data_IF_417362323740
#
_entry.id   IF_417362323740
#
_cell.length_a   1.000
_cell.length_b   1.000
_cell.length_c   1.000
_cell.angle_alpha   90.00
_cell.angle_beta   90.00
_cell.angle_gamma   90.00
#
_symmetry.space_group_name_H-M   'P 1'
#
loop_
_entity.id
_entity.type
_entity.pdbx_description
1 polymer ?
#
# COMPACT_ATOMS: atom_id res chain seq x y z
N UNK A 1 -17.00 -8.28 -24.47
CA UNK A 1 -17.15 -8.39 -22.90
C UNK A 1 -16.46 -8.73 -22.39
N UNK A 2 -15.92 -7.94 -20.98
CA UNK A 2 -14.87 -8.87 -20.50
C UNK A 2 -15.35 -10.06 -19.52
N UNK A 3 -14.38 -10.63 -19.43
CA UNK A 3 -15.00 -12.27 -18.34
C UNK A 3 -15.40 -11.61 -17.35
N UNK A 4 -14.90 -10.59 -16.32
CA UNK A 4 -15.98 -10.49 -15.24
C UNK A 4 -17.45 -9.84 -15.50
N UNK A 5 -17.47 -9.15 -16.65
CA UNK A 5 -19.15 -8.65 -16.63
C UNK A 5 -19.86 -10.15 -17.27
N UNK A 6 -18.94 -10.75 -17.97
CA UNK A 6 -19.94 -11.82 -18.27
C UNK A 6 -20.32 -12.89 -16.79
N UNK A 7 -19.18 -12.64 -15.74
CA UNK A 7 -19.03 -13.68 -14.40
C UNK A 7 -20.25 -12.92 -13.61
N UNK A 8 -20.34 -11.90 -13.49
CA UNK A 8 -21.05 -10.72 -12.85
C UNK A 8 -23.08 -11.17 -13.31
N UNK A 9 -23.18 -11.11 -14.82
CA UNK A 9 -24.41 -12.02 -14.71
C UNK A 9 -24.67 -13.14 -14.45
N UNK A 10 -23.58 -14.04 -15.14
CA UNK A 10 -23.70 -15.69 -15.18
C UNK A 10 -23.99 -16.44 -13.52
N UNK A 11 -22.87 -15.81 -13.07
CA UNK A 11 -22.89 -16.30 -11.59
C UNK A 11 -24.12 -16.61 -10.48
N UNK A 12 -24.82 -15.22 -10.33
CA UNK A 12 -25.91 -15.21 -9.64
C UNK A 12 -27.31 -16.34 -9.99
N UNK A 13 -27.10 -16.60 -10.95
CA UNK A 13 -28.23 -17.84 -11.78
C UNK A 13 -27.32 -18.94 -11.35
N UNK A 14 -25.74 -19.55 -11.14
CA UNK A 14 -25.55 -20.62 -11.14
C UNK A 14 -25.67 -20.78 -9.32
N UNK A 15 -25.32 -20.25 -8.79
CA UNK A 15 -25.10 -20.09 -7.14
C UNK A 15 -26.14 -20.67 -6.76
N UNK A 16 -26.31 -21.11 -5.07
CA UNK A 16 -26.90 -21.53 -4.16
C UNK A 16 -27.38 -20.27 -3.33
N UNK A 17 -28.31 -19.99 -2.75
CA UNK A 17 -28.35 -18.99 -1.82
C UNK A 17 -28.37 -19.66 -0.25
N UNK A 18 -28.08 -20.28 0.17
CA UNK A 18 -27.41 -21.07 0.91
C UNK A 18 -25.95 -21.40 1.11
N UNK A 19 -25.55 -20.95 2.08
CA UNK A 19 -23.83 -21.53 2.25
C UNK A 19 -23.98 -23.38 2.42
N UNK A 20 -24.60 -23.73 2.57
CA UNK A 20 -24.58 -25.37 3.24
C UNK A 20 -24.61 -26.09 1.92
N UNK A 21 -25.29 -25.36 0.68
CA UNK A 21 -25.43 -25.79 -0.76
C UNK A 21 -24.12 -25.52 -1.70
N UNK A 22 -22.53 -24.40 -0.79
CA UNK A 22 -22.30 -24.21 -1.69
C UNK A 22 -21.26 -25.14 -2.45
N UNK A 23 -21.34 -24.53 -3.64
CA UNK A 23 -20.52 -25.21 -4.82
C UNK A 23 -18.71 -24.89 -4.61
N UNK A 24 -18.13 -26.40 -5.04
CA UNK A 24 -16.80 -26.14 -5.18
C UNK A 24 -16.60 -25.38 -6.43
N UNK A 25 -15.22 -24.64 -6.36
CA UNK A 25 -14.64 -24.03 -7.26
C UNK A 25 -14.54 -25.13 -8.61
N UNK A 26 -14.04 -25.94 -8.86
CA UNK A 26 -14.16 -27.04 -10.26
C UNK A 26 -15.29 -27.52 -10.59
N UNK A 27 -16.23 -27.17 -9.97
CA UNK A 27 -17.57 -27.54 -10.52
C UNK A 27 -18.35 -25.89 -11.13
N UNK A 28 -17.97 -25.26 -10.20
CA UNK A 28 -18.22 -23.69 -10.29
C UNK A 28 -17.30 -23.28 -11.97
N UNK A 29 -16.23 -23.64 -11.64
CA UNK A 29 -16.03 -23.84 -13.41
C UNK A 29 -16.51 -24.39 -14.38
N UNK A 30 -16.78 -25.90 -14.13
CA UNK A 30 -17.59 -26.86 -15.34
C UNK A 30 -19.18 -25.58 -15.67
N UNK A 31 -19.68 -25.33 -14.87
CA UNK A 31 -20.82 -24.60 -15.17
C UNK A 31 -21.15 -23.12 -15.54
N UNK A 32 -19.78 -22.27 -15.31
CA UNK A 32 -19.70 -21.01 -16.01
C UNK A 32 -19.43 -21.05 -17.02
N UNK A 33 -18.72 -22.23 -18.03
CA UNK A 33 -17.89 -22.25 -18.95
C UNK A 33 -19.08 -22.63 -19.94
N UNK A 34 -20.38 -23.43 -19.57
CA UNK A 34 -21.08 -23.68 -20.21
C UNK A 34 -22.22 -22.00 -20.74
N UNK A 35 -21.77 -21.14 -20.12
CA UNK A 35 -22.59 -20.43 -19.70
C UNK A 35 -21.76 -18.72 -20.67
N UNK A 36 -20.49 -18.96 -20.60
CA UNK A 36 -19.32 -18.08 -20.75
C UNK A 36 -19.46 -17.87 -22.33
N UNK A 37 -19.11 -16.71 -23.22
CA UNK A 37 -18.83 -16.72 -25.00
C UNK A 37 -17.05 -16.68 -25.13
N UNK A 38 -16.52 -17.05 -24.41
CA UNK A 38 -15.21 -17.32 -24.81
C UNK A 38 -14.45 -18.34 -23.74
N UNK A 39 -13.65 -18.78 -24.27
CA UNK A 39 -12.64 -20.00 -23.87
C UNK A 39 -11.59 -19.66 -23.24
N UNK A 40 -11.74 -19.61 -21.86
CA UNK A 40 -11.12 -18.96 -20.49
C UNK A 40 -10.37 -20.43 -19.78
N UNK A 41 -8.76 -19.98 -19.08
CA UNK A 41 -8.31 -21.24 -18.22
C UNK A 41 -8.82 -21.23 -17.08
N UNK A 42 -8.89 -22.53 -16.47
CA UNK A 42 -9.18 -22.51 -15.19
C UNK A 42 -8.87 -21.84 -14.35
N UNK A 43 -7.03 -21.52 -14.34
CA UNK A 43 -6.52 -20.65 -13.38
C UNK A 43 -7.04 -19.02 -13.33
N UNK A 44 -7.73 -18.65 -14.64
CA UNK A 44 -8.38 -16.98 -14.93
C UNK A 44 -9.85 -17.16 -14.16
N UNK A 45 -10.04 -18.34 -14.40
CA UNK A 45 -11.40 -18.73 -13.82
C UNK A 45 -11.74 -18.46 -12.34
N UNK A 46 -11.09 -19.29 -11.80
CA UNK A 46 -10.40 -19.45 -10.32
C UNK A 46 -10.04 -18.15 -9.57
N UNK A 47 -9.21 -17.42 -9.99
CA UNK A 47 -8.68 -15.78 -9.88
C UNK A 47 -10.19 -15.08 -10.22
N UNK A 48 -10.77 -14.63 -10.73
CA UNK A 48 -12.01 -14.35 -10.74
C UNK A 48 -12.90 -14.75 -9.55
N UNK A 49 -12.94 -15.72 -9.51
CA UNK A 49 -14.17 -15.95 -8.19
C UNK A 49 -13.46 -15.95 -7.24
N UNK A 50 -12.15 -15.83 -6.86
CA UNK A 50 -11.82 -15.82 -5.68
C UNK A 50 -11.62 -14.13 -5.16
N UNK A 51 -10.96 -13.64 -6.43
CA UNK A 51 -11.49 -11.60 -6.28
C UNK A 51 -13.12 -11.48 -5.88
N UNK A 52 -14.02 -11.67 -6.91
CA UNK A 52 -15.13 -11.29 -6.37
C UNK A 52 -16.27 -12.09 -5.25
N UNK A 53 -15.82 -13.29 -4.85
CA UNK A 53 -16.04 -13.45 -3.52
C UNK A 53 -15.42 -12.49 -2.13
N UNK A 54 -14.47 -12.49 -2.86
CA UNK A 54 -13.90 -11.05 -1.74
C UNK A 54 -14.88 -9.63 -1.46
N UNK A 55 -15.37 -9.17 -2.76
CA UNK A 55 -16.08 -8.07 -2.30
C UNK A 55 -17.87 -8.08 -2.14
N UNK A 56 -17.19 -7.08 -0.97
CA UNK A 56 -18.89 -7.31 -0.21
C UNK A 56 -19.55 -6.45 -1.22
N UNK A 57 -19.77 -6.15 -2.05
CA UNK A 57 -21.22 -5.65 -2.77
C UNK A 57 -20.96 -6.97 -4.34
N UNK A 58 -20.34 -8.00 -4.21
CA UNK A 58 -20.69 -8.73 -5.06
C UNK A 58 -21.87 -9.81 -5.08
N UNK A 59 -22.96 -10.27 -5.65
CA UNK A 59 -23.15 -11.54 -5.23
C UNK A 59 -22.80 -12.36 -4.92
N UNK A 60 -21.58 -13.27 -5.09
CA UNK A 60 -20.13 -14.39 -4.85
C UNK A 60 -20.36 -14.08 -3.60
N UNK A 61 -20.19 -15.17 -2.86
CA UNK A 61 -19.34 -15.15 -1.19
C UNK A 61 -18.95 -16.61 -1.24
N UNK A 62 -17.62 -17.22 -0.75
CA UNK A 62 -16.64 -18.16 -0.12
C UNK A 62 -17.23 -18.62 0.84
N UNK A 63 -17.09 -19.93 1.51
CA UNK A 63 -17.56 -20.40 3.12
C UNK A 63 -16.68 -19.84 3.71
N UNK A 64 -16.79 -19.62 5.03
CA UNK A 64 -15.90 -19.40 6.09
C UNK A 64 -15.18 -20.41 6.09
N UNK A 65 -15.52 -21.38 6.68
CA UNK A 65 -15.37 -22.64 6.77
C UNK A 65 -15.54 -24.14 5.81
N UNK A 66 -14.48 -24.24 4.97
CA UNK A 66 -14.40 -25.41 3.86
C UNK A 66 -14.28 -24.62 2.99
N UNK A 67 -14.53 -25.56 1.35
CA UNK A 67 -14.61 -25.13 0.24
C UNK A 67 -15.80 -24.52 -0.91
N UNK A 68 -15.97 -23.87 -1.14
CA UNK A 68 -17.31 -23.64 -2.09
C UNK A 68 -18.17 -21.95 -1.99
N UNK A 69 -18.47 -21.82 -3.16
CA UNK A 69 -19.32 -20.47 -3.40
C UNK A 69 -20.42 -20.66 -3.25
N UNK A 70 -20.84 -19.60 -2.83
CA UNK A 70 -22.82 -19.83 -3.00
C UNK A 70 -23.38 -18.29 -3.11
N UNK A 71 -24.10 -18.08 -3.31
CA UNK A 71 -24.96 -16.49 -3.67
C UNK A 71 -24.78 -16.06 -2.28
N UNK A 72 -24.79 -14.46 -2.24
CA UNK A 72 -25.07 -13.67 -1.16
C UNK A 72 -26.43 -12.95 -1.31
N UNK A 73 -27.47 -13.38 -0.35
CA UNK A 73 -28.90 -12.81 -0.54
C UNK A 73 -29.05 -11.14 -0.16
N UNK A 74 -28.03 -10.90 0.47
CA UNK A 74 -28.03 -8.98 0.42
C UNK A 74 -26.44 -8.49 0.14
N UNK A 75 -26.21 -8.32 -1.18
CA UNK A 75 -24.92 -7.54 -0.78
C UNK A 75 -24.78 -6.46 0.35
N UNK A 76 -23.77 -6.39 1.02
CA UNK A 76 -23.40 -5.82 1.87
C UNK A 76 -22.86 -4.31 0.98
N UNK A 77 -22.96 -2.97 1.30
CA UNK A 77 -22.94 -1.89 1.20
C UNK A 77 -21.30 -1.55 1.05
N UNK A 78 -21.09 -1.81 -0.02
CA UNK A 78 -19.47 -1.69 -0.43
C UNK A 78 -18.76 -0.82 0.75
N UNK A 79 -18.15 -1.10 1.55
CA UNK A 79 -17.13 -0.06 1.73
C UNK A 79 -15.91 0.05 0.29
N UNK A 80 -16.15 1.15 0.74
CA UNK A 80 -15.74 2.53 -0.67
C UNK A 80 -14.16 1.65 -1.19
N UNK A 81 -13.29 1.07 -0.13
CA UNK A 81 -12.03 0.88 -0.60
C UNK A 81 -11.93 -0.77 -1.08
N UNK A 82 -12.69 -1.94 -0.58
CA UNK A 82 -12.80 -2.65 -1.77
C UNK A 82 -13.10 -2.75 -3.20
N UNK A 83 -14.27 -1.87 -3.44
CA UNK A 83 -14.27 -1.37 -4.77
C UNK A 83 -13.04 -0.18 -5.54
N UNK A 84 -12.37 0.08 -4.59
CA UNK A 84 -11.38 1.54 -5.26
C UNK A 84 -9.95 0.50 -5.70
N UNK A 85 -9.94 -0.99 -4.56
CA UNK A 85 -8.98 -1.72 -4.77
C UNK A 85 -9.50 -2.62 -5.97
N UNK A 86 -10.31 -3.07 -6.08
CA UNK A 86 -11.07 -3.73 -7.34
C UNK A 86 -10.71 -2.56 -8.47
N UNK A 87 -11.30 -1.60 -8.32
CA UNK A 87 -11.50 -0.49 -9.21
C UNK A 87 -9.77 -0.09 -9.45
N UNK A 88 -9.08 -0.02 -8.81
CA UNK A 88 -7.86 0.33 -8.76
C UNK A 88 -6.78 -0.81 -9.81
N UNK A 89 -7.54 -2.22 -9.24
CA UNK A 89 -7.14 -3.23 -10.11
C UNK A 89 -7.78 -3.39 -11.84
N UNK A 90 -9.17 -2.84 -11.55
CA UNK A 90 -10.39 -3.59 -12.67
C UNK A 90 -11.00 -2.08 -12.99
N UNK A 91 -10.97 -0.90 -12.82
CA UNK A 91 -12.19 -0.24 -12.84
C UNK A 91 -11.34 0.96 -14.31
N UNK A 92 -9.74 1.08 -14.27
CA UNK A 92 -9.15 1.69 -15.08
C UNK A 92 -9.60 0.14 -16.11
N UNK A 93 -8.86 -0.81 -15.99
CA UNK A 93 -9.24 -1.70 -17.19
C UNK A 93 -10.40 -1.67 -18.16
N UNK A 94 -11.67 -1.67 -17.29
CA UNK A 94 -12.89 -1.64 -18.62
C UNK A 94 -12.87 -0.10 -19.02
N UNK A 95 -12.65 1.53 -17.94
CA UNK A 95 -12.56 2.11 -18.94
C UNK A 95 -11.67 2.29 -20.12
N UNK A 96 -10.58 1.47 -20.14
CA UNK A 96 -9.42 1.90 -20.78
C UNK A 96 -9.43 0.84 -21.94
N UNK A 97 -10.65 -0.21 -22.10
CA UNK A 97 -10.28 -1.33 -23.27
C UNK A 97 -9.79 -2.39 -22.30
N UNK A 98 -9.68 -2.96 -21.24
CA UNK A 98 -9.18 -4.19 -21.08
C UNK A 98 -8.43 -4.87 -21.20
N UNK A 99 -7.07 -4.44 -21.57
CA UNK A 99 -5.88 -5.23 -22.17
C UNK A 99 -4.75 -5.46 -20.87
N UNK A 100 -4.60 -6.53 -20.53
CA UNK A 100 -3.41 -6.63 -19.69
C UNK A 100 -2.20 -5.61 -19.53
N UNK A 101 -1.59 -5.48 -20.47
CA UNK A 101 -0.54 -4.76 -21.43
C UNK A 101 -0.93 -3.07 -19.41
N UNK A 102 -2.22 -2.12 -19.22
CA UNK A 102 -3.26 -1.47 -18.77
C UNK A 102 -2.58 -1.50 -17.34
N UNK A 103 -2.60 -2.98 -16.57
CA UNK A 103 -2.62 -3.35 -15.09
C UNK A 103 -1.07 -3.11 -15.23
N UNK A 104 0.24 -4.14 -16.15
CA UNK A 104 1.03 -4.01 -15.88
C UNK A 104 1.70 -2.86 -15.63
N UNK A 105 1.25 -1.71 -16.50
CA UNK A 105 1.23 -0.66 -16.45
C UNK A 105 1.40 0.70 -15.48
N UNK A 106 0.22 0.38 -14.60
CA UNK A 106 -0.66 1.12 -13.13
C UNK A 106 0.75 0.23 -12.33
N UNK A 107 0.78 -0.46 -12.01
CA UNK A 107 1.92 -1.40 -11.27
C UNK A 107 3.17 -0.99 -11.27
N UNK A 108 3.75 -0.34 -12.82
CA UNK A 108 5.22 -0.25 -12.94
C UNK A 108 4.60 1.44 -12.56
N UNK A 109 4.21 1.86 -12.94
CA UNK A 109 3.82 3.63 -12.00
C UNK A 109 4.12 3.46 -10.39
N UNK A 110 3.42 2.88 -9.54
CA UNK A 110 3.21 2.47 -8.33
C UNK A 110 4.99 2.35 -7.90
N UNK A 111 5.36 1.22 -8.68
CA UNK A 111 6.96 0.88 -8.79
C UNK A 111 7.75 1.99 -8.44
N UNK A 112 7.86 2.70 -9.82
CA UNK A 112 8.48 4.16 -10.15
C UNK A 112 8.06 4.53 -8.81
N UNK A 113 6.84 4.92 -8.32
CA UNK A 113 6.56 6.28 -7.34
C UNK A 113 7.20 5.61 -6.31
N UNK A 114 7.03 4.67 -5.86
CA UNK A 114 8.31 4.08 -4.62
C UNK A 114 9.33 4.05 -4.57
N UNK A 115 10.04 3.83 -6.00
CA UNK A 115 11.35 4.22 -6.05
C UNK A 115 11.78 5.48 -6.05
N UNK A 116 10.94 6.71 -6.47
CA UNK A 116 11.23 7.85 -6.17
C UNK A 116 11.00 8.08 -5.03
N UNK A 117 9.79 7.97 -3.89
CA UNK A 117 9.75 8.24 -2.50
C UNK A 117 10.78 7.82 -1.98
N UNK A 118 11.63 6.51 -1.74
CA UNK A 118 12.46 5.86 -1.83
C UNK A 118 13.29 6.71 -1.22
N UNK A 119 13.74 7.30 -2.63
CA UNK A 119 15.20 8.02 -3.05
C UNK A 119 15.13 9.57 -2.79
N UNK A 120 13.79 10.17 -2.47
CA UNK A 120 13.74 11.31 -2.10
C UNK A 120 13.86 11.42 0.08
N UNK A 121 13.19 10.23 0.69
CA UNK A 121 13.23 10.41 1.97
C UNK A 121 15.41 9.95 2.24
N UNK A 122 15.85 9.63 0.85
CA UNK A 122 17.52 8.95 1.42
C UNK A 122 18.09 10.18 1.59
N UNK A 123 17.88 10.97 -0.02
CA UNK A 123 18.79 12.23 0.02
C UNK A 123 18.34 13.21 1.51
N UNK A 124 17.25 13.26 2.00
CA UNK A 124 16.44 14.02 3.38
C UNK A 124 16.78 13.25 4.73
N UNK A 125 17.88 12.33 4.70
CA UNK A 125 18.38 12.24 5.73
C UNK A 125 17.40 10.98 6.43
N UNK A 126 16.23 10.62 6.02
CA UNK A 126 15.09 9.48 6.34
C UNK A 126 15.45 8.39 5.46
N UNK A 127 15.29 7.78 6.59
CA UNK A 127 15.33 6.10 5.58
C UNK A 127 14.63 5.00 5.42
N UNK A 128 14.07 5.31 4.13
CA UNK A 128 12.84 4.12 3.88
C UNK A 128 13.11 2.46 4.07
N UNK A 129 11.97 1.78 4.78
CA UNK A 129 12.07 0.13 4.47
C UNK A 129 10.87 0.10 3.80
N UNK A 130 10.92 -1.00 3.11
CA UNK A 130 9.77 -0.78 2.56
C UNK A 130 9.21 -2.68 2.57
N UNK A 131 8.03 -2.85 2.91
CA UNK A 131 7.65 -3.83 3.28
C UNK A 131 6.94 -4.58 1.33
N UNK A 132 6.64 -6.07 1.50
CA UNK A 132 6.40 -6.55 0.58
C UNK A 132 5.51 -5.97 -0.01
N UNK A 133 5.32 -6.09 -1.62
CA UNK A 133 3.78 -5.04 -1.78
C UNK A 133 2.80 -6.29 -1.61
N UNK A 134 1.85 -5.33 -0.95
CA UNK A 134 0.38 -5.90 -0.38
C UNK A 134 -0.27 -6.48 -1.16
N UNK A 135 0.02 -6.15 -2.81
CA UNK A 135 -0.81 -7.12 -3.47
C UNK A 135 -0.40 -8.78 -3.86
N UNK A 136 0.79 -8.86 -3.87
CA UNK A 136 1.98 -9.92 -3.58
C UNK A 136 1.11 -11.36 -2.46
N UNK A 137 0.33 -10.66 -1.89
CA UNK A 137 -0.39 -11.61 -1.01
C UNK A 137 -1.75 -12.37 -0.36
N UNK A 138 -1.52 -13.82 -0.21
CA UNK A 138 -3.05 -14.29 -0.29
C UNK A 138 -4.10 -13.43 0.05
N UNK A 139 -4.21 -12.24 0.65
CA UNK A 139 -4.88 -11.90 1.56
C UNK A 139 -4.84 -9.91 0.70
N UNK A 140 -4.99 -9.56 -0.14
CA UNK A 140 -4.59 -8.40 -0.04
C UNK A 140 -5.27 -7.31 0.40
N UNK A 141 -6.64 -7.42 0.53
CA UNK A 141 -7.57 -6.32 1.55
C UNK A 141 -7.36 -6.25 3.10
N UNK A 142 -7.13 -7.40 3.58
CA UNK A 142 -6.55 -7.59 4.80
C UNK A 142 -4.69 -7.26 5.20
N UNK A 143 -4.37 -7.39 4.07
CA UNK A 143 -2.55 -6.73 3.98
C UNK A 143 -2.78 -4.94 4.16
N UNK A 144 -4.02 -4.37 3.50
CA UNK A 144 -3.80 -3.11 3.58
C UNK A 144 -4.32 -2.51 4.70
N UNK A 145 -4.88 -3.06 5.69
CA UNK A 145 -4.96 -2.48 6.54
C UNK A 145 -4.13 -2.88 7.91
N UNK A 146 -3.46 -3.56 7.60
CA UNK A 146 -2.62 -4.30 8.86
C UNK A 146 -0.82 -3.47 8.91
N UNK A 147 -0.99 -3.69 7.17
CA UNK A 147 0.80 -2.92 7.18
C UNK A 147 0.60 -2.01 6.10
N UNK A 148 1.98 -0.99 6.25
CA UNK A 148 2.20 -0.07 5.64
C UNK A 148 3.27 -0.88 4.31
N UNK A 149 3.06 0.46 2.93
CA UNK A 149 3.91 0.30 2.24
C UNK A 149 5.74 0.89 2.34
N UNK A 150 5.22 1.57 3.00
CA UNK A 150 6.97 1.57 3.79
C UNK A 150 6.99 2.32 4.87
N UNK A 151 8.09 2.11 5.80
CA UNK A 151 8.28 2.64 7.47
C UNK A 151 9.34 3.54 7.27
N UNK A 152 9.29 4.72 7.08
CA UNK A 152 10.32 5.75 7.07
C UNK A 152 11.10 5.75 8.80
N UNK A 153 11.87 5.56 8.73
CA UNK A 153 12.86 5.61 9.69
C UNK A 153 14.07 7.07 9.88
N UNK A 154 13.86 7.58 10.94
CA UNK A 154 14.21 9.04 10.93
C UNK A 154 14.84 9.14 12.50
N UNK A 155 16.60 9.07 12.46
CA UNK A 155 17.19 8.70 13.46
C UNK A 155 17.58 9.76 14.18
N UNK A 156 17.11 10.47 15.33
CA UNK A 156 16.98 11.14 15.99
C UNK A 156 18.56 11.88 16.34
N UNK A 157 19.40 10.68 16.52
CA UNK A 157 20.50 10.99 17.12
C UNK A 157 21.50 10.61 15.80
N UNK A 158 21.20 10.74 15.06
CA UNK A 158 21.89 11.23 13.41
C UNK A 158 23.01 12.45 13.37
N UNK A 159 23.93 12.33 12.74
CA UNK A 159 25.63 13.51 12.91
C UNK A 159 24.88 14.24 11.53
N UNK A 160 26.14 15.33 11.14
CA UNK A 160 25.57 16.21 10.26
C UNK A 160 25.28 15.21 8.74
N UNK A 161 24.39 15.57 7.80
CA UNK A 161 24.16 15.54 6.46
C UNK A 161 25.52 14.72 5.90
N UNK A 162 26.52 16.02 6.29
CA UNK A 162 27.60 15.78 5.18
C UNK A 162 29.14 14.69 5.92
N UNK A 163 28.80 14.44 6.89
CA UNK A 163 29.18 12.74 7.67
C UNK A 163 28.69 11.88 7.23
N UNK A 164 29.26 10.41 7.19
CA UNK A 164 28.92 9.33 7.13
C UNK A 164 28.06 8.90 8.25
N UNK A 165 26.89 8.86 8.27
CA UNK A 165 25.35 8.96 9.45
C UNK A 165 26.10 8.15 10.65
N UNK A 166 26.64 8.33 11.22
CA UNK A 166 27.23 7.48 12.59
C UNK A 166 26.43 8.54 13.67
N UNK A 167 25.60 7.42 14.67
CA UNK A 167 25.10 7.81 15.19
C UNK A 167 25.77 8.25 16.94
N UNK A 168 25.52 9.58 17.24
CA UNK A 168 25.80 9.97 18.45
C UNK A 168 25.99 9.37 19.55
N UNK A 169 27.05 8.45 19.97
CA UNK A 169 27.22 7.70 20.80
C UNK A 169 26.72 8.08 22.27
N UNK A 170 26.72 9.43 22.64
CA UNK A 170 26.35 9.94 24.09
C UNK A 170 25.25 9.83 24.09
N UNK A 171 24.22 10.90 22.99
CA UNK A 171 23.13 10.73 22.36
C UNK A 171 22.44 9.61 22.88
N UNK A 172 22.90 8.18 22.22
CA UNK A 172 22.31 6.92 22.37
C UNK A 172 22.21 6.57 23.41
N UNK A 173 23.15 6.81 24.47
CA UNK A 173 23.40 6.20 25.84
C UNK A 173 22.44 6.86 26.99
N UNK A 174 21.98 8.47 26.46
CA UNK A 174 21.07 9.01 27.19
C UNK A 174 19.63 8.83 27.02
N UNK A 175 19.30 8.70 25.59
CA UNK A 175 17.72 7.69 25.34
C UNK A 175 17.79 6.71 25.62
N UNK A 176 18.66 5.89 26.17
CA UNK A 176 18.90 4.42 26.42
C UNK A 176 18.32 4.40 28.01
N UNK A 177 19.01 5.42 28.46
CA UNK A 177 18.66 5.86 30.19
C UNK A 177 17.19 6.32 30.41
N UNK A 178 16.83 6.88 29.84
CA UNK A 178 15.59 7.71 29.51
C UNK A 178 14.52 6.38 29.18
N UNK A 179 14.76 5.45 28.59
CA UNK A 179 13.61 5.03 28.23
C UNK A 179 13.25 5.00 27.04
N UNK A 180 13.85 6.52 26.41
CA UNK A 180 13.09 6.48 24.84
C UNK A 180 14.05 5.86 23.65
N UNK A 181 13.31 6.01 22.58
CA UNK A 181 13.78 5.48 20.95
C UNK A 181 14.93 6.23 20.49
N UNK A 182 15.74 5.71 19.89
CA UNK A 182 17.19 6.62 19.68
C UNK A 182 16.49 6.95 17.82
N UNK A 183 15.41 6.46 17.43
CA UNK A 183 14.43 6.68 16.07
C UNK A 183 12.96 7.29 16.40
N UNK A 184 12.52 7.29 15.10
CA UNK A 184 11.40 7.65 15.16
C UNK A 184 11.10 7.14 14.02
N UNK A 185 9.71 6.00 13.68
CA UNK A 185 9.08 5.28 12.44
C UNK A 185 7.70 5.82 12.28
N UNK A 186 7.43 6.01 11.48
CA UNK A 186 6.31 6.84 10.57
C UNK A 186 6.09 5.56 9.53
N UNK A 187 4.38 5.18 9.67
CA UNK A 187 3.77 4.52 8.56
C UNK A 187 4.14 4.95 6.99
N UNK A 188 3.81 4.66 6.31
CA UNK A 188 3.63 5.49 4.92
C UNK A 188 3.14 4.86 4.16
N UNK A 189 2.08 5.17 3.10
CA UNK A 189 0.83 4.51 2.06
C UNK A 189 1.24 5.65 0.95
N UNK A 190 1.78 4.68 -0.01
CA UNK A 190 1.22 5.57 -0.92
C UNK A 190 0.13 5.49 -2.02
N UNK A 191 -0.33 6.15 -2.97
CA UNK A 191 -1.03 6.21 -3.53
C UNK A 191 -0.60 7.49 -5.01
N UNK A 192 -1.39 6.91 -5.90
CA UNK A 192 -1.10 7.32 -7.61
C UNK A 192 -1.61 9.37 -7.20
N UNK A 193 -3.26 8.64 -7.31
CA UNK A 193 -4.01 9.47 -7.77
C UNK A 193 -4.97 10.15 -6.40
N UNK A 194 -4.84 11.02 -5.83
CA UNK A 194 -5.64 12.14 -5.26
C UNK A 194 -7.05 12.27 -5.91
N UNK A 195 -8.33 11.67 -4.99
CA UNK A 195 -9.57 11.66 -5.24
C UNK A 195 -10.49 12.03 -4.33
N UNK A 196 -11.30 13.00 -4.30
CA UNK A 196 -12.56 13.58 -3.35
C UNK A 196 -13.51 12.73 -3.32
N UNK A 197 -13.44 11.12 -3.76
CA UNK A 197 -14.03 10.55 -3.57
C UNK A 197 -14.14 9.06 -2.39
N UNK A 198 -12.59 8.93 -2.72
CA UNK A 198 -11.39 7.92 -1.85
C UNK A 198 -10.65 8.39 -0.73
N UNK A 199 -10.50 10.05 -0.67
CA UNK A 199 -9.37 10.12 0.01
C UNK A 199 -10.08 10.37 1.73
N UNK A 200 -10.87 9.80 2.30
CA UNK A 200 -11.09 9.21 3.45
C UNK A 200 -10.57 7.41 3.55
N UNK A 201 -11.01 7.13 3.22
CA UNK A 201 -10.44 5.82 2.76
C UNK A 201 -9.12 5.75 2.78
N UNK A 202 -8.49 6.11 2.13
CA UNK A 202 -6.67 6.28 2.19
C UNK A 202 -6.31 6.59 3.63
N UNK A 203 -6.70 7.88 3.76
CA UNK A 203 -6.54 8.97 5.10
C UNK A 203 -6.65 7.57 6.14
N UNK A 204 -8.09 6.77 6.38
CA UNK A 204 -7.79 5.89 7.57
C UNK A 204 -7.12 4.91 7.31
N UNK A 205 -7.10 4.53 6.20
CA UNK A 205 -6.27 3.20 6.14
C UNK A 205 -4.59 3.56 6.37
N UNK A 206 -4.08 4.57 6.17
CA UNK A 206 -3.22 4.83 6.69
C UNK A 206 -2.90 5.50 8.19
N UNK A 207 -3.95 5.64 8.76
CA UNK A 207 -4.26 5.59 10.09
C UNK A 207 -3.97 4.58 10.95
N UNK A 208 -5.04 3.67 9.90
CA UNK A 208 -4.77 1.81 10.24
C UNK A 208 -3.43 1.75 10.83
N UNK A 209 -2.35 1.58 9.46
CA UNK A 209 -1.41 1.24 9.64
C UNK A 209 -0.19 2.05 10.15
N UNK A 210 -0.84 2.86 10.57
CA UNK A 210 0.82 3.21 11.34
C UNK A 210 -0.03 3.77 13.13
N UNK A 211 -0.99 3.03 13.34
CA UNK A 211 -1.18 3.03 14.68
C UNK A 211 -0.43 2.26 16.03
N UNK A 212 0.75 1.49 15.32
CA UNK A 212 2.04 1.00 16.07
C UNK A 212 3.16 1.68 16.07
N UNK A 213 3.16 2.57 14.88
CA UNK A 213 4.54 4.10 14.83
C UNK A 213 4.09 4.82 15.18
N UNK A 214 5.42 5.47 15.42
CA UNK A 214 5.30 7.11 16.28
C UNK A 214 4.35 8.42 15.34
N UNK A 215 3.96 7.74 13.83
CA UNK A 215 3.33 8.91 12.93
C UNK A 215 2.88 7.68 11.69
N UNK A 216 1.83 8.59 11.06
CA UNK A 216 1.73 7.95 9.97
C UNK A 216 1.61 9.05 8.54
N UNK A 217 2.16 8.73 7.71
CA UNK A 217 2.35 9.64 6.31
C UNK A 217 1.31 8.92 4.79
N UNK A 218 0.45 9.61 4.37
CA UNK A 218 -0.44 9.43 3.13
C UNK A 218 0.24 10.58 1.76
N UNK A 219 1.04 9.97 0.75
CA UNK A 219 1.61 9.79 0.08
C UNK A 219 1.29 9.94 -1.23
N UNK A 220 0.55 10.90 -2.24
CA UNK A 220 -0.15 10.99 -2.64
C UNK A 220 1.16 11.05 -4.21
N UNK A 221 1.03 10.63 -5.28
CA UNK A 221 2.12 10.86 -6.72
C UNK A 221 1.36 12.13 -6.89
N UNK A 222 0.31 12.23 -7.76
CA UNK A 222 -0.35 13.36 -7.95
C UNK A 222 -0.91 14.36 -7.27
N UNK A 223 -0.73 15.58 -8.09
CA UNK A 223 -0.76 17.14 -7.24
C UNK A 223 -2.24 16.95 -6.75
N UNK A 224 -2.38 17.93 -5.73
CA UNK A 224 -3.97 17.93 -5.30
C UNK A 224 -4.19 19.45 -5.61
N UNK A 225 -4.95 19.60 -6.32
CA UNK A 225 -5.26 20.33 -7.03
C UNK A 225 -6.69 21.04 -6.45
N UNK A 226 -7.68 20.69 -5.97
CA UNK A 226 -9.09 20.16 -5.69
C UNK A 226 -8.64 21.09 -4.02
N UNK A 227 -9.19 22.56 -3.94
CA UNK A 227 -9.52 22.96 -2.71
C UNK A 227 -9.80 22.18 -1.80
N UNK A 228 -11.26 21.71 -1.84
CA UNK A 228 -12.65 21.23 -1.33
C UNK A 228 -11.83 19.43 -0.46
N UNK A 229 -11.08 18.92 -1.43
CA UNK A 229 -10.14 17.97 -1.29
C UNK A 229 -8.88 17.89 -0.26
N UNK A 230 -7.90 19.03 -0.29
CA UNK A 230 -6.87 19.77 0.53
C UNK A 230 -7.63 19.95 1.73
N UNK A 231 -8.76 20.42 1.90
CA UNK A 231 -9.62 21.06 2.91
C UNK A 231 -10.22 19.95 4.27
N UNK A 232 -10.78 18.78 3.13
CA UNK A 232 -11.07 17.47 3.65
C UNK A 232 -9.78 17.23 4.32
N UNK A 233 -8.38 16.89 3.69
CA UNK A 233 -7.23 15.91 4.28
C UNK A 233 -6.77 17.47 5.40
N UNK A 234 -7.07 18.36 5.07
CA UNK A 234 -6.23 19.12 6.71
C UNK A 234 -7.12 19.05 7.81
N UNK A 235 -8.82 18.89 7.74
CA UNK A 235 -9.35 18.36 8.76
C UNK A 235 -9.11 17.40 9.50
N UNK A 236 -9.02 15.78 8.65
CA UNK A 236 -8.76 14.68 9.20
C UNK A 236 -7.76 14.96 9.60
N UNK A 237 -6.60 15.27 9.43
CA UNK A 237 -5.24 15.58 9.61
C UNK A 237 -4.88 15.94 10.92
N UNK A 238 -5.79 17.45 11.28
CA UNK A 238 -5.70 18.37 12.65
C UNK A 238 -6.45 16.67 13.73
N UNK A 239 -7.30 16.22 13.06
CA UNK A 239 -8.21 15.37 13.95
C UNK A 239 -7.17 14.34 14.53
N UNK A 240 -6.71 13.76 13.99
CA UNK A 240 -5.99 11.89 14.29
C UNK A 240 -4.35 12.49 13.61
N UNK A 241 -4.01 13.40 13.04
CA UNK A 241 -2.50 13.40 12.98
C UNK A 241 -1.66 13.12 11.96
N UNK A 242 -2.39 12.19 11.35
CA UNK A 242 -1.86 11.65 9.86
C UNK A 242 -1.26 12.81 9.10
N UNK A 243 0.29 12.96 8.73
CA UNK A 243 0.54 13.78 7.46
C UNK A 243 0.28 13.48 6.28
N UNK A 244 0.10 14.23 5.26
CA UNK A 244 -0.33 14.45 3.94
C UNK A 244 0.23 15.46 2.97
N UNK A 245 1.15 14.54 2.38
CA UNK A 245 2.02 14.80 1.07
C UNK A 245 1.83 14.47 -0.36
N UNK A 246 2.20 15.40 -1.63
CA UNK A 246 2.02 15.52 -2.53
C UNK A 246 2.88 15.22 -3.28
N UNK A 247 3.46 14.93 -4.20
CA UNK A 247 4.68 14.74 -5.24
C UNK A 247 4.85 15.30 -6.50
N UNK A 248 3.26 16.10 -6.81
CA UNK A 248 3.46 16.48 -7.84
C UNK A 248 3.46 15.76 -9.35
N UNK A 249 3.44 14.50 -9.34
CA UNK A 249 3.96 13.63 -10.49
C UNK A 249 2.90 13.07 -10.96
N UNK A 250 2.55 13.64 -12.50
CA UNK A 250 1.24 12.87 -12.94
C UNK A 250 1.37 11.85 -13.36
N UNK A 251 0.93 11.08 -13.89
CA UNK A 251 1.06 9.82 -14.56
C UNK A 251 2.00 9.77 -16.29
N UNK A 252 1.62 10.70 -16.87
CA UNK A 252 2.66 11.00 -18.13
C UNK A 252 4.11 11.06 -17.22
N UNK A 253 4.55 11.71 -16.63
CA UNK A 253 5.46 11.70 -15.65
C UNK A 253 5.97 10.98 -15.41
N UNK A 254 4.71 9.86 -14.59
CA UNK A 254 5.66 8.71 -13.89
C UNK A 254 6.21 7.87 -15.03
N UNK A 255 5.28 7.43 -16.86
CA UNK A 255 5.58 6.93 -17.47
C UNK A 255 7.10 7.16 -18.34
N UNK A 256 7.46 8.53 -17.77
CA UNK A 256 8.53 9.22 -18.89
C UNK A 256 9.67 8.46 -17.51
N UNK A 257 9.48 8.40 -16.46
CA UNK A 257 10.88 8.19 -15.56
C UNK A 257 11.61 6.33 -15.91
N UNK A 258 12.36 6.67 -15.65
CA UNK A 258 13.46 5.00 -15.82
C UNK A 258 12.62 4.34 -14.64
N UNK A 259 13.23 2.78 -15.41
CA UNK A 259 12.41 1.46 -14.32
C UNK A 259 12.88 1.68 -12.59
N UNK A 260 12.39 1.32 -11.35
CA UNK A 260 12.48 1.58 -10.59
C UNK A 260 14.09 1.25 -9.75
N UNK A 261 14.28 0.08 -10.05
CA UNK A 261 16.08 -0.33 -10.34
C UNK A 261 17.12 0.68 -10.75
N UNK A 262 16.51 1.61 -11.94
CA UNK A 262 17.75 2.83 -12.26
C UNK A 262 17.41 3.48 -11.37
N UNK A 263 16.76 3.96 -10.96
CA UNK A 263 15.54 5.43 -9.97
C UNK A 263 16.59 4.84 -8.33
N UNK A 264 16.57 3.95 -7.80
CA UNK A 264 17.23 3.27 -6.76
C UNK A 264 18.78 3.93 -7.02
N UNK A 265 19.17 3.02 -7.76
CA UNK A 265 20.64 3.22 -8.24
C UNK A 265 21.42 3.96 -9.11
N UNK A 266 20.56 5.23 -9.09
CA UNK A 266 20.92 6.29 -10.19
C UNK A 266 21.97 7.27 -8.89
N UNK A 267 22.48 7.50 -9.76
CA UNK A 267 23.91 8.57 -9.67
C UNK A 267 23.72 9.71 -9.44
N UNK A 268 24.20 10.72 -8.50
CA UNK A 268 23.72 11.69 -7.88
C UNK A 268 23.59 12.92 -9.05
N UNK A 269 23.66 13.32 -10.29
CA UNK A 269 23.08 13.91 -11.16
C UNK A 269 22.06 13.39 -11.82
N UNK A 270 21.87 12.22 -11.76
CA UNK A 270 20.52 11.43 -11.98
C UNK A 270 19.08 11.78 -11.48
N UNK A 271 19.48 11.56 -9.98
CA UNK A 271 18.56 11.96 -9.05
C UNK A 271 18.34 13.10 -8.61
N UNK A 272 19.07 14.11 -8.98
CA UNK A 272 19.25 15.67 -8.73
C UNK A 272 18.04 15.70 -10.28
N UNK A 273 17.81 15.51 -11.37
CA UNK A 273 17.43 15.25 -13.04
C UNK A 273 16.03 14.44 -12.28
N UNK A 274 15.66 13.34 -11.51
CA UNK A 274 14.70 12.99 -11.07
C UNK A 274 13.89 13.99 -10.39
N UNK A 275 14.20 14.23 -9.13
CA UNK A 275 14.12 14.90 -7.92
C UNK A 275 13.67 16.77 -8.39
N UNK A 276 14.34 17.03 -9.45
CA UNK A 276 13.83 18.40 -10.05
C UNK A 276 12.42 18.47 -10.85
N UNK A 277 12.00 17.05 -11.02
CA UNK A 277 10.44 17.33 -11.61
C UNK A 277 9.11 17.04 -10.92
N UNK A 278 9.70 17.15 -9.14
CA UNK A 278 8.90 16.80 -8.22
C UNK A 278 8.38 18.35 -7.77
N UNK A 279 7.33 18.51 -7.49
CA UNK A 279 6.40 19.76 -6.99
C UNK A 279 5.94 19.00 -5.77
N UNK A 280 6.77 19.49 -4.76
CA UNK A 280 5.65 18.83 -3.62
C UNK A 280 5.35 19.39 -2.94
N UNK A 281 4.10 19.32 -2.39
CA UNK A 281 3.13 20.17 -1.63
C UNK A 281 2.80 19.10 -0.19
N UNK A 282 2.98 19.93 0.75
CA UNK A 282 2.70 19.29 2.21
C UNK A 282 1.59 20.25 2.37
N UNK A 283 0.19 19.27 2.21
CA UNK A 283 -0.99 19.54 2.76
C UNK A 283 -1.41 19.43 4.36
N UNK A 284 -0.62 18.57 5.15
CA UNK A 284 -0.89 18.92 6.71
C UNK A 284 0.30 17.97 6.93
N UNK A 285 1.19 18.74 8.32
CA UNK A 285 2.37 17.87 8.91
C UNK A 285 2.12 16.65 9.77
N UNK A 286 2.93 15.64 9.53
CA UNK A 286 3.01 14.51 10.58
C UNK A 286 2.58 14.91 12.01
N UNK A 287 1.77 14.58 12.63
CA UNK A 287 1.59 14.83 14.53
C UNK A 287 2.47 13.48 15.04
N UNK A 288 3.47 13.53 15.38
CA UNK A 288 4.00 12.68 16.09
C UNK A 288 4.05 11.65 17.35
N UNK A 289 3.14 10.74 17.66
CA UNK A 289 3.29 10.38 19.06
C UNK A 289 4.81 10.28 19.61
N UNK A 290 4.74 10.57 20.92
CA UNK A 290 6.17 10.24 21.84
C UNK A 290 6.48 8.75 21.81
N UNK A 291 5.80 7.47 21.55
CA UNK A 291 6.14 6.44 21.98
C UNK A 291 5.75 5.47 20.25
N UNK A 292 6.03 4.51 20.44
CA UNK A 292 6.08 3.09 19.85
C UNK A 292 5.14 2.44 20.76
N UNK A 293 4.05 1.66 19.79
CA UNK A 293 3.00 0.37 20.61
C UNK A 293 4.21 -0.46 20.38
N UNK A 294 5.39 -1.02 21.10
CA UNK A 294 6.17 -2.34 21.29
C UNK A 294 5.08 -3.38 21.16
N UNK A 295 4.05 -3.73 22.06
CA UNK A 295 3.33 -5.01 21.92
C UNK A 295 3.14 -5.09 20.07
N UNK A 296 2.09 -3.94 20.09
CA UNK A 296 1.91 -3.84 18.47
C UNK A 296 2.65 -4.79 17.61
N UNK A 297 4.28 -3.84 17.88
CA UNK A 297 5.08 -3.93 17.13
C UNK A 297 5.79 -5.42 17.32
N UNK A 298 5.42 -6.29 18.39
CA UNK A 298 6.37 -7.49 18.91
C UNK A 298 5.17 -8.49 18.17
N UNK A 299 3.82 -8.15 17.76
CA UNK A 299 2.95 -9.01 17.20
C UNK A 299 3.39 -9.32 16.17
N UNK A 300 3.27 -7.85 14.98
CA UNK A 300 3.51 -7.99 13.89
C UNK A 300 4.82 -8.63 13.52
N UNK A 301 5.41 -8.74 14.20
CA UNK A 301 7.20 -9.29 14.27
C UNK A 301 6.83 -11.02 13.93
N UNK A 302 5.89 -10.99 14.58
CA UNK A 302 5.95 -12.90 14.88
C UNK A 302 4.44 -13.56 13.54
N UNK A 303 3.84 -12.09 12.97
CA UNK A 303 3.27 -12.46 11.89
C UNK A 303 3.82 -11.82 10.47
N UNK A 304 4.79 -11.56 10.26
CA UNK A 304 5.52 -11.01 9.11
C UNK A 304 7.24 -11.26 9.16
N UNK A 305 7.58 -11.44 7.86
CA UNK A 305 8.81 -11.90 8.08
C UNK A 305 9.64 -10.26 7.94
N UNK A 306 9.07 -9.59 7.16
CA UNK A 306 9.03 -8.21 6.80
C UNK A 306 9.07 -7.31 8.08
N UNK A 307 8.31 -7.34 9.06
CA UNK A 307 8.47 -6.99 10.30
C UNK A 307 9.70 -7.10 10.96
N UNK A 308 10.36 -8.37 10.60
CA UNK A 308 11.49 -9.11 11.44
C UNK A 308 12.36 -8.61 10.63
N UNK A 309 12.75 -8.43 9.60
CA UNK A 309 13.40 -7.71 8.99
C UNK A 309 13.84 -6.30 9.67
N UNK A 310 13.07 -5.75 9.29
CA UNK A 310 12.90 -4.30 9.70
C UNK A 310 13.66 -4.24 11.31
N UNK A 311 12.94 -4.90 12.46
CA UNK A 311 13.45 -5.04 13.71
C UNK A 311 15.45 -5.25 13.53
N UNK A 312 15.64 -6.53 13.01
CA UNK A 312 16.95 -6.68 12.35
C UNK A 312 17.73 -5.77 12.12
N UNK A 313 17.33 -5.12 10.92
CA UNK A 313 18.03 -4.03 10.80
C UNK A 313 18.13 -2.77 11.43
N UNK A 314 17.47 -2.35 12.19
CA UNK A 314 17.13 -1.03 13.12
C UNK A 314 18.18 -1.46 14.52
N UNK A 315 18.07 -2.63 14.74
CA UNK A 315 19.68 -3.70 15.66
C UNK A 315 20.75 -3.51 15.35
N UNK A 316 20.78 -3.94 13.85
CA UNK A 316 22.25 -3.62 13.47
C UNK A 316 22.74 -2.16 13.01
N UNK A 317 22.02 -1.45 12.80
CA UNK A 317 22.16 0.42 13.28
C UNK A 317 22.73 0.66 14.41
N UNK A 318 22.26 0.25 15.44
CA UNK A 318 22.28 0.64 16.90
C UNK A 318 23.70 -0.03 17.19
N UNK A 319 23.74 -0.98 16.62
CA UNK A 319 25.08 -2.04 17.20
C UNK A 319 26.55 -1.92 16.39
N UNK A 320 26.01 -1.00 15.25
CA UNK A 320 26.89 -0.75 14.10
C UNK A 320 27.31 0.78 14.62
N UNK A 321 26.44 1.74 15.40
CA UNK A 321 26.40 3.43 15.63
C UNK A 321 26.24 3.62 14.01
N UNK A 322 25.72 3.22 13.29
CA UNK A 322 25.76 4.13 12.11
C UNK A 322 24.44 4.01 11.76
N UNK A 323 23.85 4.79 11.10
CA UNK A 323 22.51 4.57 10.40
C UNK A 323 22.83 4.26 9.00
N UNK A 324 22.57 3.33 8.33
CA UNK A 324 22.41 2.95 7.07
C UNK A 324 20.85 2.93 5.91
N UNK A 325 20.84 3.03 4.69
CA UNK A 325 20.01 2.71 4.18
C UNK A 325 19.76 0.89 4.09
N UNK A 326 18.59 0.87 4.15
CA UNK A 326 18.09 -0.75 4.09
C UNK A 326 18.79 -1.41 2.58
N UNK A 327 19.39 -2.86 3.00
CA UNK A 327 19.61 -3.49 1.95
C UNK A 327 18.78 -4.81 1.45
N UNK A 328 17.81 -4.90 0.84
CA UNK A 328 17.48 -6.12 0.66
C UNK A 328 18.93 -7.35 0.07
N UNK A 329 19.12 -7.92 1.04
CA UNK A 329 19.48 -9.47 0.89
C UNK A 329 19.35 -10.84 -0.21
#
# INVERSE_FOLDING_TARGET
MSLRKQLNDVLPSLLPNNPADAIKGTELIRLARRNLTGNYSDASLRYHFSIMSCDPASAIAKVEKGQGYYRRSEPLPALSGAQELLAWTQGRLDDLGGDETTVDNAMLRIRKFRAVVTRYYEINGRFPFAFRDPFAATSPIGNLWKYPELVLVDWETGGSPDEEMSLDESMLALKQRLGLSPFRLHSARLRLLPSLTTYREDFFQTLSVSMWAQGGELIYAGPIEDEALADGLRKLSSTFGVGVISFGLTPEVLDDLPRPAQILNAHPKETEAIMSKLDILRIAPVQSRPHLDWAALGSMRTESEEADKLMRWLTNCIDARRAEPFKDE
#
